data_IF_412271821732
#
_entry.id   IF_412271821732
#
_cell.length_a   1.000
_cell.length_b   1.000
_cell.length_c   1.000
_cell.angle_alpha   90.00
_cell.angle_beta   90.00
_cell.angle_gamma   90.00
#
_symmetry.space_group_name_H-M   'P 1'
#
loop_
_entity.id
_entity.type
_entity.pdbx_description
1 polymer ?
#
# COMPACT_ATOMS: atom_id res chain seq x y z
N UNK A 1 0.82 -2.10 -37.33
CA UNK A 1 0.16 -3.18 -36.43
C UNK A 1 0.27 -3.05 -35.10
N UNK A 2 -1.21 -2.29 -34.37
CA UNK A 2 -0.79 -2.58 -33.24
C UNK A 2 -1.24 -3.67 -32.37
N UNK A 3 -0.58 -4.19 -31.78
CA UNK A 3 -0.48 -5.78 -30.90
C UNK A 3 -1.39 -5.89 -29.84
N UNK A 4 -1.53 -4.59 -29.36
CA UNK A 4 -2.69 -4.02 -28.15
C UNK A 4 -4.28 -3.98 -28.69
N UNK A 5 -4.64 -3.77 -29.94
CA UNK A 5 -5.71 -3.34 -29.96
C UNK A 5 -7.24 -4.57 -29.88
N UNK A 6 -6.70 -5.39 -29.39
CA UNK A 6 -7.81 -6.56 -29.20
C UNK A 6 -7.75 -6.90 -27.63
N UNK A 7 -6.98 -6.00 -26.87
CA UNK A 7 -7.19 -5.69 -25.22
C UNK A 7 -8.01 -5.33 -24.57
N UNK A 8 -9.46 -5.45 -24.42
CA UNK A 8 -10.19 -4.27 -23.54
C UNK A 8 -10.06 -4.29 -22.70
N UNK A 9 -10.88 -3.18 -21.64
CA UNK A 9 -10.39 -2.58 -20.92
C UNK A 9 -11.14 -3.45 -19.54
N UNK A 10 -10.56 -4.46 -18.16
CA UNK A 10 -11.08 -4.37 -17.52
C UNK A 10 -11.73 -3.36 -16.53
N UNK A 11 -12.98 -4.14 -16.43
CA UNK A 11 -13.44 -2.81 -15.12
C UNK A 11 -12.85 -2.47 -14.18
N UNK A 12 -12.95 -1.31 -14.04
CA UNK A 12 -11.82 -0.65 -12.40
C UNK A 12 -12.46 -1.07 -11.23
N UNK A 13 -11.64 -1.23 -10.61
CA UNK A 13 -12.04 -1.68 -9.02
C UNK A 13 -12.69 -0.87 -8.21
N UNK A 14 -14.05 -1.18 -7.64
CA UNK A 14 -14.80 -0.28 -6.88
C UNK A 14 -14.27 0.13 -5.81
N UNK A 15 -13.30 0.10 -5.23
CA UNK A 15 -12.58 0.65 -3.95
C UNK A 15 -12.01 1.95 -4.29
N UNK A 16 -10.77 1.20 -5.65
CA UNK A 16 -9.93 2.52 -6.11
C UNK A 16 -10.92 3.62 -6.65
N UNK A 17 -12.22 3.52 -7.11
CA UNK A 17 -12.99 4.60 -7.84
C UNK A 17 -13.66 5.25 -6.63
N UNK A 18 -14.21 4.38 -5.13
CA UNK A 18 -14.52 4.96 -4.02
C UNK A 18 -13.53 5.99 -3.80
N UNK A 19 -11.65 5.33 -3.84
CA UNK A 19 -10.73 6.37 -3.50
C UNK A 19 -10.50 7.61 -3.91
N UNK A 20 -10.74 7.53 -5.10
CA UNK A 20 -10.37 8.58 -5.89
C UNK A 20 -11.99 9.39 -6.00
N UNK A 21 -13.08 9.48 -5.57
CA UNK A 21 -14.05 9.83 -5.41
C UNK A 21 -13.99 10.63 -4.07
N UNK A 22 -13.44 10.21 -3.03
CA UNK A 22 -12.97 10.65 -2.09
C UNK A 22 -11.84 12.09 -1.88
N UNK A 23 -10.59 11.10 -2.82
CA UNK A 23 -9.48 12.40 -2.79
C UNK A 23 -10.32 13.45 -3.40
N UNK A 24 -11.35 13.41 -4.56
CA UNK A 24 -11.59 14.24 -5.49
C UNK A 24 -12.44 15.40 -4.09
N UNK A 25 -13.08 15.26 -3.50
CA UNK A 25 -14.31 15.71 -2.65
C UNK A 25 -13.82 16.72 -1.98
N UNK A 26 -14.31 18.15 -1.98
CA UNK A 26 -13.36 19.10 -1.82
C UNK A 26 -13.92 19.35 -0.16
N UNK A 27 -14.77 18.76 0.65
CA UNK A 27 -15.33 18.65 1.49
C UNK A 27 -14.06 18.95 2.97
N UNK A 28 -14.33 19.62 3.40
CA UNK A 28 -13.04 19.55 4.73
C UNK A 28 -13.46 18.53 5.86
N UNK A 29 -14.67 18.43 6.06
CA UNK A 29 -15.18 17.32 7.28
C UNK A 29 -15.54 16.18 6.60
N UNK A 30 -15.47 15.25 5.17
CA UNK A 30 -14.78 14.00 4.79
C UNK A 30 -14.77 12.87 5.42
N UNK A 31 -15.37 11.97 5.67
CA UNK A 31 -14.54 10.64 6.19
C UNK A 31 -14.14 9.52 5.09
N UNK A 32 -13.37 8.75 5.46
CA UNK A 32 -12.85 7.66 4.50
C UNK A 32 -13.13 6.68 5.36
N UNK A 33 -14.28 5.79 5.17
CA UNK A 33 -14.56 4.59 5.71
C UNK A 33 -14.49 2.99 4.75
N UNK A 34 -13.69 3.50 3.43
CA UNK A 34 -13.74 2.71 2.28
C UNK A 34 -12.49 1.18 2.71
N UNK A 35 -11.16 2.40 2.79
CA UNK A 35 -10.01 1.19 2.71
C UNK A 35 -10.16 0.81 4.37
N UNK A 36 -10.36 -0.52 4.44
CA UNK A 36 -10.16 -0.93 5.79
C UNK A 36 -8.46 -1.16 6.28
N UNK A 37 -7.66 -0.13 6.80
CA UNK A 37 -6.77 0.14 7.27
C UNK A 37 -6.98 0.82 8.64
N UNK A 38 -6.03 0.40 9.38
CA UNK A 38 -6.04 1.00 11.09
C UNK A 38 -5.72 2.73 11.16
N UNK A 39 -6.28 3.17 11.51
CA UNK A 39 -6.10 4.66 11.84
C UNK A 39 -5.80 4.90 13.20
N UNK A 40 -5.41 5.95 13.65
CA UNK A 40 -5.22 6.30 15.13
C UNK A 40 -6.31 8.03 15.05
N UNK A 41 -6.34 8.78 16.25
CA UNK A 41 -7.41 9.58 16.53
C UNK A 41 -7.42 10.48 15.55
N UNK A 42 -6.24 10.43 14.76
CA UNK A 42 -6.08 12.01 13.88
C UNK A 42 -6.44 11.25 12.85
N UNK A 43 -6.76 10.60 11.92
CA UNK A 43 -6.79 9.80 11.30
C UNK A 43 -5.99 9.05 10.03
N UNK A 44 -4.60 8.97 10.52
CA UNK A 44 -3.58 8.59 10.16
C UNK A 44 -2.96 7.21 10.50
N UNK A 45 -2.48 6.32 9.45
CA UNK A 45 -2.03 5.28 9.18
C UNK A 45 -0.48 4.97 10.04
N UNK A 46 -0.58 4.95 10.96
CA UNK A 46 0.85 5.04 12.00
C UNK A 46 1.54 3.70 11.56
N UNK A 47 2.75 4.06 11.52
CA UNK A 47 3.96 3.15 11.57
C UNK A 47 4.28 2.67 13.02
N UNK A 48 4.39 1.25 13.29
CA UNK A 48 4.28 1.27 14.66
C UNK A 48 5.97 1.68 15.01
N UNK A 49 6.47 1.84 16.06
CA UNK A 49 7.61 2.05 17.19
C UNK A 49 8.73 0.49 16.63
N UNK A 50 8.60 -0.22 16.67
CA UNK A 50 8.32 -1.99 16.62
C UNK A 50 9.45 -1.76 14.94
N UNK A 51 8.25 -1.45 14.37
CA UNK A 51 8.74 -1.54 12.89
C UNK A 51 9.63 -0.56 12.50
N UNK A 52 9.38 0.78 13.08
CA UNK A 52 10.82 1.37 12.82
C UNK A 52 11.92 1.09 12.96
N UNK A 53 12.23 0.47 14.26
CA UNK A 53 13.50 0.02 14.63
C UNK A 53 13.91 -1.10 14.11
N UNK A 54 12.80 -1.85 13.40
CA UNK A 54 13.31 -3.52 12.55
C UNK A 54 13.77 -2.09 11.12
N UNK A 55 12.98 -1.45 10.85
CA UNK A 55 14.08 -0.90 9.73
C UNK A 55 15.29 -0.30 9.66
N UNK A 56 15.26 0.36 10.62
CA UNK A 56 16.80 0.87 11.02
C UNK A 56 17.20 -0.31 10.88
N UNK A 57 17.64 -1.45 12.33
CA UNK A 57 18.24 -2.91 12.03
C UNK A 57 18.78 -2.97 11.01
N UNK A 58 17.64 -3.94 9.78
CA UNK A 58 17.63 -3.93 8.58
C UNK A 58 18.98 -3.07 7.27
N UNK A 59 18.40 -1.27 7.30
CA UNK A 59 19.46 -0.72 6.99
C UNK A 59 20.85 -0.78 7.52
N UNK A 60 21.37 -0.88 8.64
CA UNK A 60 22.80 -0.89 8.74
C UNK A 60 23.45 -2.22 9.45
N UNK A 61 22.34 -3.09 9.06
CA UNK A 61 23.36 -4.70 9.37
C UNK A 61 23.25 -5.42 8.04
N UNK A 62 22.47 -5.16 7.36
CA UNK A 62 21.72 -6.59 6.29
C UNK A 62 23.36 -6.00 5.21
N UNK A 63 23.75 -6.94 4.78
CA UNK A 63 25.15 -7.16 3.62
C UNK A 63 24.81 -7.82 2.27
N UNK A 64 23.38 -8.29 2.31
CA UNK A 64 23.05 -8.61 0.83
C UNK A 64 21.87 -8.44 0.42
N UNK A 65 21.35 -8.59 -0.68
CA UNK A 65 19.97 -8.47 -1.18
C UNK A 65 19.81 -9.86 -2.09
N UNK A 66 21.42 -10.36 -2.38
CA UNK A 66 20.82 -12.28 -3.14
C UNK A 66 19.70 -12.52 -2.79
N UNK A 67 19.35 -13.76 -3.74
CA UNK A 67 17.97 -14.54 -3.53
C UNK A 67 18.22 -15.46 -2.19
N UNK A 68 17.26 -15.15 -1.78
CA UNK A 68 16.13 -16.11 -0.33
C UNK A 68 15.89 -17.28 -1.13
N UNK A 69 15.29 -18.56 0.19
CA UNK A 69 14.90 -19.94 -0.33
C UNK A 69 13.44 -19.28 -0.81
N UNK A 70 12.62 -20.15 -1.63
CA UNK A 70 11.64 -19.86 -2.09
C UNK A 70 10.22 -20.02 -1.21
N UNK A 71 10.16 -20.30 0.02
CA UNK A 71 9.63 -19.56 1.31
C UNK A 71 10.04 -18.63 2.08
N UNK A 72 10.60 -17.70 2.18
CA UNK A 72 11.66 -17.26 2.93
C UNK A 72 13.09 -17.41 3.47
N UNK A 73 13.30 -16.90 4.41
CA UNK A 73 14.35 -16.98 5.19
C UNK A 73 13.93 -18.33 5.89
N UNK A 74 15.02 -18.86 6.25
CA UNK A 74 14.80 -20.14 6.66
C UNK A 74 15.56 -19.76 8.40
N UNK A 75 14.14 -20.05 9.20
CA UNK A 75 13.76 -19.87 10.75
C UNK A 75 15.42 -20.89 11.80
#
# INVERSE_FOLDING_TARGET
MSHFAKVARVPGDPILGLLDAYRNDPRADKLDLGVGVYKDAQGLTPILRSVKLAEQRLVEQETTKSYVGGHGDAL
#
